data_IF_683082856077
#
_entry.id   IF_683082856077
#
_cell.length_a   1.000
_cell.length_b   1.000
_cell.length_c   1.000
_cell.angle_alpha   90.00
_cell.angle_beta   90.00
_cell.angle_gamma   90.00
#
_symmetry.space_group_name_H-M   'P 1'
#
loop_
_entity.id
_entity.type
_entity.pdbx_description
1 polymer ?
#
# COMPACT_ATOMS: atom_id res chain seq x y z
N UNK A 1 6.21 -12.27 -13.36
CA UNK A 1 6.28 -11.33 -12.18
C UNK A 1 7.08 -10.04 -12.42
N UNK A 2 6.40 -8.91 -12.62
CA UNK A 2 7.34 -7.37 -12.74
C UNK A 2 7.55 -7.11 -11.71
N UNK A 3 8.61 -6.13 -11.31
CA UNK A 3 8.96 -5.35 -10.03
C UNK A 3 9.34 -3.98 -10.36
N UNK A 4 8.37 -2.66 -9.80
CA UNK A 4 9.34 -1.99 -10.40
C UNK A 4 9.35 -1.13 -9.33
N UNK A 5 10.85 -0.60 -8.71
CA UNK A 5 11.22 0.06 -7.82
C UNK A 5 11.06 1.12 -7.58
N UNK A 6 10.03 2.20 -7.42
CA UNK A 6 9.80 3.35 -7.00
C UNK A 6 10.56 3.94 -5.74
N UNK A 7 11.19 3.42 -4.75
CA UNK A 7 11.92 3.49 -3.90
C UNK A 7 12.68 3.18 -2.97
N UNK A 8 13.68 2.74 -2.72
CA UNK A 8 13.66 1.94 -1.23
C UNK A 8 15.33 2.56 -0.71
N UNK A 9 15.00 2.23 0.85
CA UNK A 9 15.93 2.83 2.20
C UNK A 9 15.46 3.41 2.85
N UNK A 10 16.25 4.32 3.66
CA UNK A 10 16.29 5.00 4.33
C UNK A 10 14.80 6.22 4.20
N UNK A 11 15.07 6.87 3.03
CA UNK A 11 14.91 7.91 2.56
C UNK A 11 13.12 7.61 2.10
N UNK A 12 12.99 6.35 2.02
CA UNK A 12 11.56 6.04 1.10
C UNK A 12 11.77 4.81 0.84
N UNK A 13 10.18 4.39 0.91
CA UNK A 13 10.07 2.75 0.00
C UNK A 13 8.53 2.39 -0.89
N UNK A 14 8.66 1.98 -2.02
CA UNK A 14 7.46 2.25 -2.96
C UNK A 14 8.09 1.38 -3.86
N UNK A 15 7.58 0.13 -3.80
CA UNK A 15 7.92 -1.02 -4.70
C UNK A 15 6.19 -1.20 -5.41
N UNK A 16 5.93 -1.52 -6.66
CA UNK A 16 5.17 -2.13 -7.78
C UNK A 16 5.13 -3.30 -8.48
N UNK A 17 4.46 -4.26 -8.19
CA UNK A 17 4.53 -5.48 -8.48
C UNK A 17 3.44 -6.10 -9.46
N UNK A 18 4.19 -6.29 -10.66
CA UNK A 18 2.96 -6.42 -11.46
C UNK A 18 2.03 -5.58 -12.48
N UNK A 19 2.59 -4.03 -11.89
CA UNK A 19 1.74 -2.98 -12.26
C UNK A 19 0.74 -2.82 -11.77
N UNK A 20 0.28 -3.39 -10.60
CA UNK A 20 -1.07 -3.24 -9.87
C UNK A 20 -1.02 -3.36 -8.57
N UNK A 21 0.03 -3.56 -7.59
CA UNK A 21 0.21 -3.84 -6.50
C UNK A 21 1.27 -2.78 -5.86
N UNK A 22 1.01 -2.14 -5.12
CA UNK A 22 1.81 -1.29 -4.45
C UNK A 22 2.14 -1.39 -3.25
N UNK A 23 3.64 -1.87 -2.95
CA UNK A 23 3.95 -2.30 -1.46
C UNK A 23 4.83 -0.78 -1.00
N UNK A 24 3.71 -0.03 0.00
CA UNK A 24 4.63 0.51 0.85
C UNK A 24 4.12 1.82 0.37
N UNK A 25 4.10 3.03 0.89
CA UNK A 25 3.84 4.42 0.53
C UNK A 25 4.97 5.25 0.87
N UNK A 26 6.35 5.06 0.46
CA UNK A 26 6.95 6.44 1.64
C UNK A 26 7.73 7.19 0.82
N UNK A 27 6.66 7.61 -0.22
CA UNK A 27 7.34 8.35 -1.24
C UNK A 27 6.37 9.73 -1.50
N UNK A 28 6.75 10.95 -1.97
CA UNK A 28 5.66 12.04 -2.45
C UNK A 28 4.58 11.45 -3.62
N UNK A 29 3.62 11.97 -3.80
CA UNK A 29 2.78 11.70 -4.72
C UNK A 29 2.89 11.55 -5.97
N UNK A 30 3.90 12.68 -6.28
CA UNK A 30 4.28 12.80 -7.54
C UNK A 30 5.46 11.76 -8.12
N UNK A 31 5.64 11.13 -7.49
CA UNK A 31 6.56 9.66 -7.40
C UNK A 31 5.68 8.82 -8.08
N UNK A 32 4.51 8.72 -7.45
CA UNK A 32 3.43 7.53 -7.98
C UNK A 32 2.81 7.61 -9.24
N UNK A 33 3.25 9.16 -9.65
CA UNK A 33 2.36 9.37 -11.29
C UNK A 33 2.93 8.46 -12.31
N UNK A 34 3.68 8.06 -12.59
CA UNK A 34 3.46 6.75 -13.56
C UNK A 34 3.09 5.63 -13.20
N UNK A 35 2.47 4.77 -12.40
CA UNK A 35 2.00 3.34 -11.77
C UNK A 35 0.34 3.83 -11.25
N UNK A 36 -0.14 4.97 -11.05
CA UNK A 36 -0.85 4.90 -9.77
C UNK A 36 -2.54 4.63 -10.62
N UNK A 37 -2.59 4.99 -11.88
CA UNK A 37 -3.83 4.54 -12.50
C UNK A 37 -4.06 3.25 -12.69
N UNK A 38 -3.41 2.34 -12.67
CA UNK A 38 -3.35 0.97 -13.00
C UNK A 38 -3.26 0.26 -11.26
N UNK A 39 -3.00 0.81 -10.57
CA UNK A 39 -2.96 0.24 -9.03
C UNK A 39 -4.17 -0.67 -8.47
N UNK A 40 -3.95 -1.66 -8.30
CA UNK A 40 -5.59 -1.98 -7.67
C UNK A 40 -5.46 -2.80 -5.83
N UNK A 41 -4.15 -2.63 -5.64
CA UNK A 41 -3.88 -2.92 -4.17
C UNK A 41 -3.17 -2.09 -3.82
N UNK A 42 -2.77 -1.48 -2.34
CA UNK A 42 -1.96 -0.79 -1.73
C UNK A 42 -1.43 -2.17 -0.79
N UNK A 43 -0.35 -2.31 -0.54
CA UNK A 43 0.28 -3.29 0.76
C UNK A 43 0.76 -2.28 1.66
N UNK A 44 0.85 -2.12 2.82
CA UNK A 44 1.85 -1.60 3.99
C UNK A 44 2.37 -2.47 4.88
N UNK A 45 3.23 -2.11 5.06
CA UNK A 45 4.06 -3.15 6.04
C UNK A 45 4.30 -2.71 7.36
N UNK A 46 4.80 -1.17 7.01
CA UNK A 46 5.35 -0.78 8.47
C UNK A 46 4.83 0.92 8.56
N UNK A 47 4.57 1.76 9.61
CA UNK A 47 3.83 2.69 10.32
C UNK A 47 5.02 4.20 10.00
N UNK A 48 6.30 3.88 9.75
CA UNK A 48 7.38 4.44 9.66
C UNK A 48 7.45 5.46 8.60
N UNK A 49 8.10 6.51 8.77
CA UNK A 49 7.70 7.50 7.56
C UNK A 49 8.45 7.54 6.57
N UNK A 50 9.46 6.20 6.32
CA UNK A 50 10.20 6.02 5.18
C UNK A 50 9.16 4.68 4.46
N UNK A 51 8.42 4.32 5.63
CA UNK A 51 7.44 3.39 4.37
C UNK A 51 5.75 3.59 4.36
N UNK A 52 5.53 4.51 4.82
CA UNK A 52 4.24 5.61 5.41
C UNK A 52 4.52 7.03 5.20
N UNK A 53 3.82 7.83 4.08
CA UNK A 53 3.85 8.96 4.18
C UNK A 53 2.49 9.49 3.87
N UNK A 54 1.86 10.01 5.07
CA UNK A 54 0.23 10.11 5.21
C UNK A 54 -0.22 10.82 4.17
N UNK A 55 0.16 12.03 3.84
CA UNK A 55 -0.09 13.02 2.60
C UNK A 55 -0.36 12.14 1.28
N UNK A 56 0.79 11.66 1.02
CA UNK A 56 0.79 10.50 0.02
C UNK A 56 -0.35 9.88 -0.08
N UNK A 57 -0.36 9.17 0.81
CA UNK A 57 -1.91 8.38 1.13
C UNK A 57 -3.36 8.79 0.79
N UNK A 58 -3.31 9.86 1.76
CA UNK A 58 -4.03 10.61 1.43
C UNK A 58 -5.11 11.43 0.14
N UNK A 59 -3.24 11.86 -0.95
CA UNK A 59 -4.11 11.86 -1.90
C UNK A 59 -3.82 11.16 -2.86
N UNK A 60 -3.27 9.84 -2.98
CA UNK A 60 -4.25 8.43 -3.62
C UNK A 60 -5.09 8.25 -3.29
N UNK A 61 -5.48 8.10 -2.09
CA UNK A 61 -6.83 8.10 -2.16
C UNK A 61 -8.24 8.76 -2.48
N UNK A 62 -7.65 9.75 -2.50
CA UNK A 62 -8.71 10.73 -2.34
C UNK A 62 -8.65 10.74 -4.24
N UNK A 63 -7.29 10.49 -4.64
CA UNK A 63 -7.87 10.13 -6.59
C UNK A 63 -8.63 8.80 -6.97
N UNK A 64 -7.86 7.95 -6.26
CA UNK A 64 -8.67 6.72 -6.31
C UNK A 64 -9.43 5.74 -5.25
N UNK A 65 -10.88 6.78 -5.15
CA UNK A 65 -11.33 6.07 -3.75
C UNK A 65 -11.82 4.89 -3.74
N UNK A 66 -12.18 3.94 -4.46
CA UNK A 66 -11.93 2.50 -4.76
C UNK A 66 -11.11 1.55 -4.54
N UNK A 67 -9.88 1.80 -4.65
CA UNK A 67 -7.94 1.44 -4.55
C UNK A 67 -8.24 1.07 -2.97
N UNK A 68 -8.15 -0.49 -2.66
CA UNK A 68 -7.84 -0.81 -1.50
C UNK A 68 -6.80 -1.18 -0.96
N UNK A 69 -6.92 -1.11 0.31
CA UNK A 69 -5.80 -0.79 1.73
C UNK A 69 -5.36 -2.13 2.26
N UNK A 70 -4.37 -3.29 1.67
CA UNK A 70 -4.53 -4.34 2.76
C UNK A 70 -3.20 -4.18 3.99
N UNK A 71 -3.77 -3.96 5.00
CA UNK A 71 -2.64 -4.41 6.18
C UNK A 71 -2.65 -5.10 7.09
N UNK A 72 -1.92 -5.06 8.20
CA UNK A 72 -1.97 -5.27 9.51
C UNK A 72 -2.91 -4.50 10.28
N UNK A 73 -3.52 -5.06 11.56
CA UNK A 73 -4.40 -4.28 12.45
C UNK A 73 -3.67 -3.41 12.92
N UNK A 74 -2.53 -3.24 12.92
CA UNK A 74 -2.12 -1.81 13.48
C UNK A 74 -2.13 -0.81 13.25
N UNK A 75 -1.97 -0.83 11.49
CA UNK A 75 -1.95 0.20 10.35
C UNK A 75 -3.15 0.63 10.17
N UNK A 76 -4.39 -0.23 10.92
CA UNK A 76 -5.70 0.46 10.55
C UNK A 76 -5.98 2.50 11.28
N UNK A 77 -5.23 2.61 12.15
CA UNK A 77 -5.49 4.03 12.97
C UNK A 77 -4.44 4.49 11.67
N UNK A 78 -3.52 4.50 11.61
CA UNK A 78 -2.26 5.59 11.09
C UNK A 78 -3.42 5.35 9.48
N UNK A 79 -3.88 4.62 8.79
CA UNK A 79 -4.58 4.59 7.48
C UNK A 79 -5.70 5.68 7.90
N UNK A 80 -6.61 5.34 8.82
CA UNK A 80 -7.54 6.40 9.16
C UNK A 80 -7.62 7.62 9.41
N UNK A 81 -6.31 7.59 10.43
CA UNK A 81 -5.68 9.51 10.29
C UNK A 81 -5.11 10.03 9.25
N UNK A 82 -4.79 9.26 8.07
CA UNK A 82 -4.62 9.55 6.83
C UNK A 82 -5.96 9.70 6.00
N UNK A 83 -6.97 9.30 6.27
CA UNK A 83 -8.27 9.94 5.57
C UNK A 83 -8.40 8.66 4.60
N UNK A 84 -8.03 7.24 4.93
CA UNK A 84 -8.35 6.78 4.05
C UNK A 84 -9.59 6.10 4.71
N UNK A 85 -10.78 5.60 3.51
CA UNK A 85 -12.16 5.18 4.04
C UNK A 85 -12.16 3.99 4.81
N UNK A 86 -12.64 3.45 5.58
CA UNK A 86 -13.02 2.50 6.22
C UNK A 86 -13.11 1.15 5.17
N UNK A 87 -14.36 1.52 4.76
CA UNK A 87 -14.61 0.34 3.74
C UNK A 87 -13.31 -0.22 2.74
N UNK A 88 -12.37 0.55 2.24
CA UNK A 88 -11.62 0.04 1.36
C UNK A 88 -9.75 -0.55 1.78
N UNK A 89 -10.39 -0.52 3.89
CA UNK A 89 -9.11 -1.21 4.09
C UNK A 89 -9.33 -2.23 4.32
N UNK A 90 -9.04 -3.56 3.94
CA UNK A 90 -8.71 -5.00 4.75
C UNK A 90 -7.82 -5.04 5.49
N UNK A 91 -8.28 -5.96 6.97
CA UNK A 91 -7.05 -6.03 7.77
C UNK A 91 -6.92 -7.50 7.45
N UNK A 92 -6.08 -8.26 8.28
CA UNK A 92 -5.53 -9.52 8.19
C UNK A 92 -4.49 -9.86 9.18
N UNK A 93 -4.41 -10.87 9.59
CA UNK A 93 -3.62 -11.01 10.88
C UNK A 93 -2.01 -12.06 9.96
N UNK A 94 -1.20 -12.55 10.45
CA UNK A 94 -0.39 -13.29 10.00
C UNK A 94 -0.10 -14.92 9.65
N UNK A 95 0.20 -14.91 8.84
CA UNK A 95 -0.15 -16.35 8.00
C UNK A 95 -1.75 -16.68 7.30
N UNK A 96 -2.36 -15.13 7.28
CA UNK A 96 -3.67 -15.64 6.60
C UNK A 96 -3.22 -15.26 5.05
N UNK A 97 -4.24 -16.22 4.03
CA UNK A 97 -3.82 -15.95 2.52
C UNK A 97 -5.11 -14.78 2.29
N UNK A 98 -4.42 -13.90 1.48
CA UNK A 98 -5.45 -12.54 0.66
C UNK A 98 -5.57 -12.87 -0.32
N UNK A 99 -6.27 -12.61 -1.31
CA UNK A 99 -7.05 -12.81 -2.37
C UNK A 99 -7.83 -11.50 -3.07
N UNK A 100 -6.57 -10.95 -4.17
CA UNK A 100 -7.85 -10.04 -4.64
C UNK A 100 -7.61 -10.22 -6.97
N UNK A 101 -9.12 -10.25 -6.64
CA UNK A 101 -8.81 -10.79 -8.24
C UNK A 101 -8.54 -12.16 -8.20
N UNK A 102 -7.89 -12.35 -9.26
CA UNK A 102 -7.05 -13.76 -9.01
C UNK A 102 -6.12 -13.91 -9.01
N UNK A 103 -5.44 -12.65 -8.29
CA UNK A 103 -4.01 -12.73 -6.99
C UNK A 103 -4.37 -13.42 -5.68
N UNK A 104 -3.65 -14.17 -5.58
CA UNK A 104 -3.51 -14.43 -4.03
C UNK A 104 -1.93 -14.26 -3.46
N UNK A 105 -1.96 -13.11 -2.52
CA UNK A 105 -0.77 -13.00 -1.76
C UNK A 105 -0.72 -13.64 0.01
N UNK A 106 0.28 -14.02 0.30
CA UNK A 106 0.81 -14.30 1.42
C UNK A 106 0.72 -13.04 2.73
N UNK A 107 0.01 -13.44 3.91
CA UNK A 107 0.28 -12.08 4.91
C UNK A 107 1.59 -11.39 4.69
N UNK A 108 1.72 -10.04 5.89
CA UNK A 108 2.58 -9.75 5.99
C UNK A 108 3.78 -10.37 6.86
N UNK A 109 3.90 -11.45 7.40
CA UNK A 109 5.27 -12.04 7.85
C UNK A 109 6.17 -12.23 6.64
N UNK A 110 5.52 -12.04 5.61
CA UNK A 110 6.61 -12.48 4.33
C UNK A 110 7.29 -11.03 3.94
N UNK A 111 6.22 -9.98 4.45
CA UNK A 111 6.51 -8.99 3.60
C UNK A 111 7.60 -7.90 4.53
N UNK A 112 7.81 -8.20 5.68
CA UNK A 112 8.56 -7.35 7.02
C UNK A 112 9.36 -7.73 6.82
#
# INVERSE_FOLDING_TARGET
MTFDVIATGSTGNAVVINSNILIDVGVPFKALEPVKKDLKLVLLTHSHGDHFTPRTVRALHKERPTLRWGCCEWMVGPLLEAGVDKRVIDVFGSGDTLCYWRLCAVTPQLLV
#
